data_IF_198309818427
#
_entry.id   IF_198309818427
#
_cell.length_a   1.000
_cell.length_b   1.000
_cell.length_c   1.000
_cell.angle_alpha   90.00
_cell.angle_beta   90.00
_cell.angle_gamma   90.00
#
_symmetry.space_group_name_H-M   'P 1'
#
loop_
_entity.id
_entity.type
_entity.pdbx_description
1 polymer ?
#
# COMPACT_ATOMS: atom_id res chain seq x y z
N UNK A 1 -43.52 0.87 27.14
CA UNK A 1 -42.63 -0.04 26.29
C UNK A 1 -42.42 0.51 24.98
N UNK A 2 -41.76 1.71 24.55
CA UNK A 2 -40.68 1.60 24.53
C UNK A 2 -39.79 0.60 23.74
N UNK A 3 -39.54 0.66 22.83
CA UNK A 3 -38.77 2.07 21.53
C UNK A 3 -39.35 1.90 20.22
N UNK A 4 -39.36 3.13 19.75
CA UNK A 4 -39.63 3.04 18.17
C UNK A 4 -37.99 3.59 18.17
N UNK A 5 -37.85 3.27 16.72
CA UNK A 5 -36.68 4.05 15.51
C UNK A 5 -36.06 4.99 16.25
N UNK A 6 -35.08 4.56 16.91
CA UNK A 6 -33.58 5.59 16.78
C UNK A 6 -33.93 5.97 15.35
N UNK A 7 -33.71 6.36 14.01
CA UNK A 7 -33.76 7.36 13.67
C UNK A 7 -32.64 8.53 14.29
N UNK A 8 -31.62 8.71 14.50
CA UNK A 8 -30.61 9.52 14.57
C UNK A 8 -29.41 8.45 13.97
N UNK A 9 -29.10 8.25 12.88
CA UNK A 9 -27.88 7.64 11.56
C UNK A 9 -27.41 9.75 11.70
N UNK A 10 -26.28 9.77 12.52
CA UNK A 10 -26.35 11.25 12.76
C UNK A 10 -25.04 11.41 11.26
N UNK A 11 -25.88 11.96 10.84
CA UNK A 11 -25.06 12.89 9.44
C UNK A 11 -23.90 13.77 9.84
N UNK A 12 -22.71 13.24 10.16
CA UNK A 12 -21.82 14.09 9.71
C UNK A 12 -20.52 13.01 9.63
N UNK A 13 -20.68 12.97 8.01
CA UNK A 13 -19.76 12.39 7.30
C UNK A 13 -18.83 13.32 6.51
N UNK A 14 -18.19 13.91 7.36
CA UNK A 14 -17.25 15.27 7.05
C UNK A 14 -15.88 15.32 7.95
N UNK A 15 -15.06 14.79 7.82
CA UNK A 15 -13.73 15.82 8.11
C UNK A 15 -13.00 14.69 7.41
N UNK A 16 -11.79 14.70 6.49
CA UNK A 16 -10.48 14.61 7.27
C UNK A 16 -9.83 15.32 7.92
N UNK A 17 -8.92 15.76 9.11
CA UNK A 17 -7.99 15.48 9.33
C UNK A 17 -8.10 14.72 10.43
N UNK A 18 -6.50 13.48 10.45
CA UNK A 18 -6.12 13.66 11.96
C UNK A 18 -5.98 12.20 12.39
N UNK A 19 -4.92 11.37 12.67
CA UNK A 19 -4.90 10.19 13.07
C UNK A 19 -5.88 9.57 14.38
N UNK A 20 -6.91 9.32 14.38
CA UNK A 20 -7.40 8.66 15.03
C UNK A 20 -6.95 7.15 15.32
N UNK A 21 -6.72 7.10 16.81
CA UNK A 21 -6.41 5.67 17.34
C UNK A 21 -6.95 4.53 17.27
N UNK A 22 -7.71 4.42 16.20
CA UNK A 22 -8.83 3.05 15.57
C UNK A 22 -8.54 2.82 14.31
N UNK A 23 -8.98 1.79 14.34
CA UNK A 23 -8.99 0.57 13.16
C UNK A 23 -10.07 1.26 12.28
N UNK A 24 -9.35 1.47 10.85
CA UNK A 24 -10.30 2.14 9.69
C UNK A 24 -11.15 1.18 9.20
N UNK A 25 -12.64 0.72 9.23
CA UNK A 25 -13.33 -0.37 8.57
C UNK A 25 -13.29 -0.07 7.09
N UNK A 26 -13.05 -0.83 6.12
CA UNK A 26 -13.08 -0.16 4.70
C UNK A 26 -14.39 -0.45 3.84
N UNK A 27 -14.96 0.30 3.49
CA UNK A 27 -16.25 0.27 2.32
C UNK A 27 -15.70 -0.91 1.41
N UNK A 28 -16.81 -1.95 0.35
CA UNK A 28 -16.77 -2.54 -0.41
C UNK A 28 -16.33 -2.59 -1.35
N UNK A 29 -16.14 -1.07 -1.59
CA UNK A 29 -15.71 -0.27 -2.73
C UNK A 29 -13.94 -0.71 -2.52
N UNK A 30 -13.41 0.02 -1.55
CA UNK A 30 -12.40 0.15 -0.60
C UNK A 30 -11.56 -1.21 -0.88
N UNK A 31 -12.43 -2.13 -0.04
CA UNK A 31 -11.87 -3.82 -0.49
C UNK A 31 -11.65 -3.69 -1.36
N UNK A 32 -12.49 -3.87 -2.68
CA UNK A 32 -12.09 -4.39 -4.07
C UNK A 32 -10.75 -3.42 -4.57
N UNK A 33 -10.71 -2.19 -3.94
CA UNK A 33 -9.27 -2.06 -4.31
C UNK A 33 -7.91 -2.16 -3.94
N UNK A 34 -8.31 -2.70 -2.52
CA UNK A 34 -7.51 -3.24 -1.66
C UNK A 34 -6.64 -5.05 -2.10
N UNK A 35 -8.03 -5.65 -2.73
CA UNK A 35 -7.35 -6.84 -3.64
C UNK A 35 -6.58 -6.50 -4.78
N UNK A 36 -7.26 -5.88 -5.18
CA UNK A 36 -6.46 -5.39 -6.89
C UNK A 36 -5.10 -5.25 -6.14
N UNK A 37 -4.43 -4.19 -5.83
CA UNK A 37 -3.74 -3.60 -5.37
C UNK A 37 -2.61 -4.77 -4.67
N UNK A 38 -3.33 -5.85 -3.73
CA UNK A 38 -2.57 -6.78 -3.07
C UNK A 38 -2.19 -7.94 -4.26
N UNK A 39 -3.08 -8.20 -5.29
CA UNK A 39 -2.68 -9.05 -6.41
C UNK A 39 -1.23 -8.78 -6.80
N UNK A 40 -1.40 -6.73 -7.18
CA UNK A 40 0.07 -6.63 -7.84
C UNK A 40 1.12 -6.68 -7.51
N UNK A 41 1.35 -6.27 -6.02
CA UNK A 41 2.18 -6.74 -5.20
C UNK A 41 2.38 -8.19 -4.93
N UNK A 42 1.84 -9.39 -4.88
CA UNK A 42 1.87 -10.35 -5.16
C UNK A 42 2.34 -11.11 -6.61
N UNK A 43 2.54 -10.40 -7.67
CA UNK A 43 2.80 -10.74 -8.76
C UNK A 43 4.10 -10.45 -8.98
N UNK A 44 4.46 -8.73 -8.21
CA UNK A 44 5.36 -8.33 -8.69
C UNK A 44 6.69 -9.17 -7.98
N UNK A 45 6.22 -9.86 -6.81
CA UNK A 45 7.28 -10.53 -5.69
C UNK A 45 7.78 -12.42 -6.63
N UNK A 46 6.52 -12.78 -7.32
CA UNK A 46 6.57 -13.83 -8.32
C UNK A 46 7.21 -13.55 -9.23
N UNK A 47 7.31 -12.21 -10.06
CA UNK A 47 8.35 -11.78 -11.16
C UNK A 47 9.83 -11.58 -10.39
N UNK A 48 10.14 -11.71 -9.34
CA UNK A 48 11.43 -11.07 -8.69
C UNK A 48 12.15 -12.46 -8.09
N UNK A 49 11.02 -13.29 -7.86
CA UNK A 49 12.04 -14.42 -7.26
C UNK A 49 12.70 -15.85 -8.54
N UNK A 50 12.41 -15.45 -9.44
CA UNK A 50 13.32 -16.42 -10.13
C UNK A 50 14.91 -15.25 -10.71
N UNK A 51 14.62 -14.23 -10.27
CA UNK A 51 15.88 -13.22 -10.32
C UNK A 51 16.47 -13.44 -9.18
N UNK A 52 16.15 -14.01 -8.14
CA UNK A 52 16.99 -13.88 -7.08
C UNK A 52 18.03 -15.06 -6.81
N UNK A 53 19.24 -14.97 -7.77
CA UNK A 53 20.26 -15.72 -7.33
C UNK A 53 22.22 -14.94 -7.09
N UNK A 54 22.61 -16.29 -6.53
CA UNK A 54 24.02 -15.75 -6.58
C UNK A 54 24.39 -14.81 -7.38
N UNK A 55 24.72 -13.48 -6.85
CA UNK A 55 25.48 -12.72 -7.24
C UNK A 55 24.46 -11.76 -8.38
N UNK A 56 23.62 -11.67 -8.41
CA UNK A 56 22.85 -11.29 -8.06
C UNK A 56 22.63 -9.82 -7.37
N UNK A 57 22.76 -8.42 -7.40
CA UNK A 57 22.89 -7.05 -6.70
C UNK A 57 21.46 -6.90 -6.46
N UNK A 58 21.36 -6.35 -4.65
CA UNK A 58 20.14 -5.43 -4.56
C UNK A 58 19.79 -4.66 -5.32
N UNK A 59 20.50 -3.74 -5.74
CA UNK A 59 20.29 -2.27 -7.20
C UNK A 59 19.80 -3.10 -8.20
N UNK A 60 20.19 -4.50 -9.10
CA UNK A 60 19.45 -4.93 -9.80
C UNK A 60 17.85 -5.53 -9.88
N UNK A 61 17.75 -5.79 -8.64
CA UNK A 61 16.10 -6.36 -7.91
C UNK A 61 15.80 -5.18 -8.01
N UNK A 62 15.85 -4.07 -7.42
CA UNK A 62 15.43 -2.88 -7.61
C UNK A 62 14.54 -2.46 -8.56
N UNK A 63 16.34 -2.46 -9.62
CA UNK A 63 15.63 -1.23 -11.20
C UNK A 63 14.91 -2.25 -12.04
N UNK A 64 14.82 -3.54 -11.35
CA UNK A 64 13.87 -4.49 -12.14
C UNK A 64 12.46 -4.30 -11.28
N UNK A 65 12.27 -4.25 -10.04
CA UNK A 65 11.07 -3.80 -9.48
C UNK A 65 10.07 -2.82 -9.86
N UNK A 66 11.05 -1.42 -10.21
CA UNK A 66 10.47 -0.13 -10.43
C UNK A 66 10.25 -0.42 -11.83
N UNK A 67 11.12 -0.66 -12.91
CA UNK A 67 10.85 -0.96 -14.21
C UNK A 67 9.09 -2.01 -14.50
N UNK A 68 9.35 -2.95 -13.41
CA UNK A 68 7.87 -3.96 -13.49
C UNK A 68 6.83 -2.85 -12.98
N UNK A 69 6.74 -2.45 -12.00
CA UNK A 69 6.07 -1.48 -11.68
C UNK A 69 5.54 -0.45 -12.22
N UNK A 70 6.33 0.48 -12.88
CA UNK A 70 6.41 1.31 -14.18
C UNK A 70 5.56 0.87 -15.34
N UNK A 71 5.47 -0.26 -15.49
CA UNK A 71 4.76 -1.12 -16.51
C UNK A 71 3.61 -1.47 -16.76
N UNK A 72 2.90 -1.71 -15.25
CA UNK A 72 2.02 -2.21 -14.60
C UNK A 72 0.99 -0.94 -14.43
N UNK A 73 1.62 0.25 -14.95
CA UNK A 73 1.13 1.71 -14.03
C UNK A 73 0.79 1.88 -12.97
N UNK A 74 1.73 1.19 -12.24
CA UNK A 74 1.34 1.65 -10.71
C UNK A 74 2.88 2.28 -10.55
N UNK A 75 2.70 3.06 -9.06
CA UNK A 75 3.75 3.80 -8.38
C UNK A 75 4.25 2.76 -7.18
N UNK A 76 5.72 3.11 -7.18
CA UNK A 76 6.17 2.30 -5.60
C UNK A 76 5.66 3.06 -4.46
N UNK A 77 4.68 2.19 -3.22
CA UNK A 77 4.56 3.24 -1.93
C UNK A 77 6.27 3.42 -1.19
N UNK A 78 7.38 2.52 -1.86
CA UNK A 78 8.54 3.31 -0.82
C UNK A 78 9.20 4.40 -1.18
N UNK A 79 8.95 4.47 -2.45
CA UNK A 79 9.80 5.81 -3.45
C UNK A 79 9.29 6.89 -2.41
N UNK A 80 10.52 7.72 -2.17
CA UNK A 80 10.32 9.04 -1.56
C UNK A 80 9.46 8.79 0.22
N UNK A 81 8.85 7.70 0.50
CA UNK A 81 8.64 7.81 1.94
C UNK A 81 9.26 8.58 2.75
N UNK A 82 8.57 9.42 3.34
CA UNK A 82 9.29 9.93 4.80
C UNK A 82 8.62 10.40 5.94
N UNK A 83 8.96 9.04 6.65
CA UNK A 83 8.88 9.06 8.13
C UNK A 83 9.17 10.45 9.01
N UNK A 84 8.32 11.31 9.81
CA UNK A 84 9.31 12.08 10.21
C UNK A 84 10.53 11.84 11.35
N UNK A 85 11.29 13.13 11.03
CA UNK A 85 12.92 12.42 11.41
C UNK A 85 13.61 11.81 11.06
N UNK A 86 13.03 10.88 9.62
CA UNK A 86 13.87 10.09 8.43
C UNK A 86 13.91 11.12 7.10
N UNK A 87 15.31 10.37 6.49
CA UNK A 87 15.51 11.39 5.15
C UNK A 87 14.55 10.28 4.14
N UNK A 88 14.08 11.21 3.16
CA UNK A 88 13.38 10.35 2.51
C UNK A 88 13.74 8.76 1.83
N UNK A 89 13.16 7.58 1.67
CA UNK A 89 13.33 6.10 0.92
C UNK A 89 13.79 6.34 -0.06
N UNK A 90 15.12 6.13 -0.86
CA UNK A 90 15.48 6.10 -2.22
C UNK A 90 14.80 4.98 -3.29
N UNK A 91 14.73 3.72 -2.79
CA UNK A 91 14.43 2.53 -3.25
C UNK A 91 12.79 2.38 -3.53
N UNK A 92 12.81 1.64 -4.99
CA UNK A 92 11.52 1.09 -5.24
C UNK A 92 10.97 -0.49 -4.33
N UNK A 93 11.91 -0.38 -3.73
CA UNK A 93 11.11 -2.22 -2.77
C UNK A 93 12.80 -2.07 -1.75
N UNK A 94 12.37 -2.59 -0.92
CA UNK A 94 13.55 -2.88 0.17
C UNK A 94 13.53 -4.04 0.12
N UNK A 95 14.97 -4.28 0.42
CA UNK A 95 15.86 -5.72 0.24
C UNK A 95 16.78 -5.76 1.40
N UNK A 96 16.46 -7.22 2.36
CA UNK A 96 17.01 -6.95 3.20
C UNK A 96 18.20 -8.70 3.33
N UNK A 97 19.17 -8.76 3.65
CA UNK A 97 19.87 -9.97 3.55
C UNK A 97 19.96 -10.52 5.02
#
# INVERSE_FOLDING_TARGET
MNRKNSTIINQTFSEAPGKTSGIVLLSTRELEKMRRVGRLAANLLNHLEPIVQPGVSTQELNDEAENWTQAQGAISAQLGYTPPGHPPFTGSICTTF
#
